data_IF_317295157631
#
_entry.id   IF_317295157631
#
_cell.length_a   1.000
_cell.length_b   1.000
_cell.length_c   1.000
_cell.angle_alpha   90.00
_cell.angle_beta   90.00
_cell.angle_gamma   90.00
#
_symmetry.space_group_name_H-M   'P 1'
#
loop_
_entity.id
_entity.type
_entity.pdbx_description
1 polymer ?
#
# COMPACT_ATOMS: atom_id res chain seq x y z
N UNK A 1 -10.17 -3.73 -5.18
CA UNK A 1 -9.12 -3.61 -4.10
C UNK A 1 -8.14 -5.00 -4.05
N UNK A 2 -7.43 -4.76 -4.68
CA UNK A 2 -6.02 -6.24 -5.04
C UNK A 2 -5.84 -6.53 -3.59
N UNK A 3 -5.06 -5.43 -2.97
CA UNK A 3 -4.94 -5.78 -1.41
C UNK A 3 -5.99 -6.37 -0.19
N UNK A 4 -7.57 -5.94 -0.59
CA UNK A 4 -8.63 -6.95 0.38
C UNK A 4 -8.25 -8.63 -0.33
N UNK A 5 -8.48 -8.82 -1.83
CA UNK A 5 -8.33 -9.90 -2.62
C UNK A 5 -6.85 -10.85 -1.91
N UNK A 6 -6.04 -10.36 -1.83
CA UNK A 6 -4.57 -10.63 -1.15
C UNK A 6 -4.46 -11.15 0.38
N UNK A 7 -5.14 -10.53 0.99
CA UNK A 7 -5.12 -10.33 2.48
C UNK A 7 -6.04 -11.43 2.53
N UNK A 8 -7.17 -11.35 2.09
CA UNK A 8 -8.45 -12.63 1.92
C UNK A 8 -7.34 -14.04 1.48
N UNK A 9 -6.85 -14.23 0.61
CA UNK A 9 -6.08 -15.01 0.04
C UNK A 9 -5.20 -15.64 0.99
N UNK A 10 -4.36 -14.88 1.43
CA UNK A 10 -3.36 -14.86 2.90
C UNK A 10 -4.02 -15.84 4.18
N UNK A 11 -5.35 -14.59 4.43
CA UNK A 11 -6.02 -15.62 5.97
C UNK A 11 -6.53 -16.63 5.65
N UNK A 12 -6.99 -17.16 4.10
CA UNK A 12 -7.52 -18.50 3.51
C UNK A 12 -6.30 -19.93 3.78
N UNK A 13 -5.16 -19.25 3.48
CA UNK A 13 -3.87 -20.20 3.32
C UNK A 13 -3.11 -20.32 4.69
N UNK A 14 -3.55 -19.48 5.79
CA UNK A 14 -2.90 -19.90 7.04
C UNK A 14 -4.22 -20.16 8.15
N UNK A 15 -5.90 -20.56 7.61
CA UNK A 15 -6.28 -21.24 8.18
C UNK A 15 -6.93 -22.21 7.85
N UNK A 16 -5.88 -22.66 6.60
CA UNK A 16 -6.11 -24.28 5.75
C UNK A 16 -5.80 -24.97 6.48
N UNK A 17 -7.02 -26.19 6.81
CA UNK A 17 -6.92 -27.27 7.54
C UNK A 17 -7.68 -26.84 9.02
N UNK A 18 -8.08 -25.93 9.39
CA UNK A 18 -8.71 -25.72 10.67
C UNK A 18 -9.78 -26.04 10.75
N UNK A 19 -9.88 -26.31 12.06
CA UNK A 19 -11.39 -26.63 12.51
C UNK A 19 -12.45 -25.47 12.16
N UNK A 20 -12.07 -24.11 12.01
CA UNK A 20 -12.95 -22.92 11.29
C UNK A 20 -13.57 -23.46 9.89
N UNK A 21 -13.09 -24.82 8.82
CA UNK A 21 -13.22 -24.57 8.11
C UNK A 21 -14.36 -25.95 7.91
N UNK A 22 -14.89 -26.41 9.15
CA UNK A 22 -15.92 -27.57 9.10
C UNK A 22 -17.23 -26.44 10.21
N UNK A 23 -18.49 -27.42 9.66
CA UNK A 23 -19.32 -26.85 10.40
C UNK A 23 -19.80 -26.63 11.78
N UNK A 24 -19.96 -25.63 12.46
CA UNK A 24 -20.42 -26.11 13.87
C UNK A 24 -21.23 -25.13 14.52
N UNK A 25 -22.11 -25.55 15.49
CA UNK A 25 -23.70 -24.89 15.45
C UNK A 25 -23.38 -23.81 16.72
N UNK A 26 -21.86 -23.90 17.55
CA UNK A 26 -22.11 -22.91 18.44
C UNK A 26 -21.44 -21.67 17.98
N UNK A 27 -21.60 -21.48 16.46
CA UNK A 27 -21.13 -19.68 16.15
C UNK A 27 -22.10 -19.26 16.04
N UNK A 28 -21.84 -18.00 16.32
CA UNK A 28 -22.62 -16.89 16.09
C UNK A 28 -23.14 -17.12 14.15
N UNK A 29 -24.13 -16.42 13.95
CA UNK A 29 -24.86 -16.22 12.55
C UNK A 29 -23.87 -15.09 11.99
N UNK A 30 -23.52 -14.16 11.98
CA UNK A 30 -21.85 -13.43 11.88
C UNK A 30 -21.20 -13.08 13.42
N UNK A 31 -19.78 -13.04 12.85
CA UNK A 31 -18.81 -11.99 13.88
C UNK A 31 -18.75 -10.76 13.58
N UNK A 32 -18.58 -10.29 15.16
CA UNK A 32 -17.87 -8.48 14.89
C UNK A 32 -16.98 -8.04 13.58
N UNK A 33 -17.30 -6.66 13.25
CA UNK A 33 -16.92 -6.10 12.30
C UNK A 33 -15.23 -6.23 11.94
N UNK A 34 -14.94 -6.04 13.87
CA UNK A 34 -13.32 -6.01 13.28
C UNK A 34 -12.51 -8.03 13.04
N UNK A 35 -13.38 -9.01 13.20
CA UNK A 35 -12.98 -10.29 12.44
C UNK A 35 -13.73 -10.14 11.13
N UNK A 36 -14.78 -10.20 10.92
CA UNK A 36 -15.13 -10.37 9.74
C UNK A 36 -15.08 -9.44 8.46
N UNK A 37 -14.23 -7.68 8.83
CA UNK A 37 -14.28 -7.23 7.78
C UNK A 37 -12.16 -7.32 7.14
N UNK A 38 -11.77 -7.92 8.25
CA UNK A 38 -10.60 -7.59 8.91
C UNK A 38 -9.33 -7.48 7.27
N UNK A 39 -10.22 -8.50 6.31
CA UNK A 39 -9.34 -9.06 5.39
C UNK A 39 -9.59 -7.19 4.23
N UNK A 40 -10.53 -6.56 4.33
CA UNK A 40 -10.94 -5.28 3.66
C UNK A 40 -10.12 -4.03 4.09
N UNK A 41 -9.76 -4.18 5.88
CA UNK A 41 -9.10 -3.04 6.54
C UNK A 41 -7.80 -3.34 5.95
N UNK A 42 -7.40 -4.37 6.83
CA UNK A 42 -5.79 -4.97 5.97
C UNK A 42 -5.84 -4.56 4.54
N UNK A 43 -6.55 -4.92 3.89
CA UNK A 43 -6.59 -4.64 2.17
C UNK A 43 -6.40 -3.07 1.87
N UNK A 44 -7.02 -2.78 2.44
CA UNK A 44 -6.93 -1.13 2.03
C UNK A 44 -5.81 -1.00 2.51
N UNK A 45 -5.00 -0.93 4.12
CA UNK A 45 -4.18 -0.54 4.51
C UNK A 45 -2.81 -0.94 3.33
N UNK A 46 -2.73 -2.59 2.68
CA UNK A 46 -1.75 -3.04 1.97
C UNK A 46 -2.16 -1.95 0.41
N UNK A 47 -3.02 -1.70 -0.16
CA UNK A 47 -3.39 -0.70 -0.97
C UNK A 47 -2.57 0.49 -1.48
N UNK A 48 -2.63 1.13 0.37
CA UNK A 48 -1.97 2.73 0.33
C UNK A 48 -0.70 2.53 0.52
N UNK A 49 -0.36 1.25 0.88
CA UNK A 49 1.01 1.18 0.85
C UNK A 49 1.90 0.48 -0.22
N UNK A 50 1.35 0.46 -1.18
CA UNK A 50 1.71 -0.41 -2.57
C UNK A 50 1.48 0.98 -3.57
N UNK A 51 0.94 1.97 -3.42
CA UNK A 51 1.13 3.50 -3.76
C UNK A 51 2.46 3.72 -3.41
N UNK A 52 2.38 4.32 -1.89
CA UNK A 52 3.57 4.69 -1.34
C UNK A 52 4.75 4.43 -2.03
N UNK A 53 4.69 2.96 -1.67
CA UNK A 53 6.14 2.11 -2.03
C UNK A 53 6.16 2.86 -3.64
N UNK A 54 5.33 3.04 -4.29
CA UNK A 54 5.81 3.31 -6.01
C UNK A 54 6.16 4.63 -6.39
N UNK A 55 5.69 6.04 -5.47
CA UNK A 55 5.74 7.09 -5.28
C UNK A 55 7.46 6.84 -5.11
N UNK A 56 7.56 6.58 -3.75
CA UNK A 56 9.30 6.77 -3.06
C UNK A 56 10.05 6.10 -4.15
N UNK A 57 9.70 5.12 -4.65
CA UNK A 57 10.63 4.09 -5.59
C UNK A 57 11.13 5.16 -6.80
N UNK A 58 10.31 6.20 -7.15
CA UNK A 58 10.66 7.13 -8.37
C UNK A 58 11.19 7.97 -8.06
N UNK A 59 11.09 8.60 -6.59
CA UNK A 59 11.66 9.65 -6.18
C UNK A 59 13.44 8.98 -5.52
N UNK A 60 13.31 8.28 -4.95
CA UNK A 60 14.39 7.55 -4.68
C UNK A 60 15.50 7.31 -5.65
N UNK A 61 15.03 6.96 -7.23
CA UNK A 61 15.81 7.03 -7.95
C UNK A 61 15.73 7.85 -9.09
N UNK A 62 15.51 8.80 -8.92
CA UNK A 62 15.41 10.41 -9.99
C UNK A 62 16.44 11.36 -8.72
N UNK A 63 17.05 11.32 -10.05
CA UNK A 63 17.59 13.63 -9.22
C UNK A 63 16.55 14.18 -8.55
N UNK A 64 16.81 14.92 -7.89
CA UNK A 64 15.94 15.63 -6.77
C UNK A 64 16.64 17.10 -7.03
N UNK A 65 17.87 17.20 -7.62
CA UNK A 65 18.85 18.64 -8.15
C UNK A 65 17.76 19.49 -9.09
N UNK A 66 18.20 20.85 -8.21
CA UNK A 66 18.38 22.00 -9.24
C UNK A 66 19.44 23.19 -8.33
N UNK A 67 19.84 23.48 -9.97
CA UNK A 67 19.57 23.32 -11.24
C UNK A 67 20.03 21.52 -11.78
N UNK A 68 18.93 21.01 -12.66
CA UNK A 68 19.10 19.75 -13.18
C UNK A 68 19.98 19.82 -13.95
N UNK A 69 21.57 19.10 -13.97
CA UNK A 69 22.84 18.91 -15.01
C UNK A 69 22.43 18.34 -15.59
N UNK A 70 21.83 18.71 -17.24
CA UNK A 70 22.40 17.40 -18.35
C UNK A 70 23.34 17.25 -19.01
N UNK A 71 24.36 16.47 -18.81
CA UNK A 71 25.60 16.33 -19.52
C UNK A 71 25.84 15.85 -21.18
N UNK A 72 24.76 15.26 -21.40
CA UNK A 72 24.60 15.27 -23.14
C UNK A 72 24.40 15.80 -23.74
N UNK A 73 23.98 17.17 -23.00
CA UNK A 73 23.20 18.32 -24.07
C UNK A 73 24.28 19.76 -23.52
N UNK A 74 25.41 19.44 -22.51
CA UNK A 74 26.28 20.48 -21.96
C UNK A 74 25.77 21.59 -21.62
N UNK A 75 24.29 20.88 -20.79
CA UNK A 75 22.91 22.20 -20.49
C UNK A 75 22.86 21.75 -18.90
N UNK A 76 22.63 23.26 -18.21
CA UNK A 76 21.91 23.31 -16.99
C UNK A 76 20.58 24.05 -17.48
N UNK A 77 19.43 23.32 -16.25
CA UNK A 77 18.48 23.96 -16.48
C UNK A 77 17.67 23.86 -15.36
N UNK A 78 17.31 25.20 -14.69
CA UNK A 78 16.18 25.21 -13.72
C UNK A 78 15.06 24.27 -13.72
N UNK A 79 14.63 23.64 -12.59
CA UNK A 79 14.34 22.19 -12.07
C UNK A 79 13.34 22.44 -10.88
N UNK A 80 12.12 22.06 -10.87
CA UNK A 80 11.43 21.39 -9.91
C UNK A 80 11.41 20.27 -9.19
N UNK A 81 12.50 19.43 -9.30
CA UNK A 81 12.55 18.07 -9.04
C UNK A 81 12.70 18.25 -7.45
N UNK A 82 13.03 19.12 -6.72
CA UNK A 82 12.97 19.34 -5.32
C UNK A 82 11.84 19.03 -5.17
N UNK A 83 10.59 19.06 -5.37
CA UNK A 83 9.16 19.53 -5.22
C UNK A 83 8.83 17.70 -4.37
N UNK A 84 8.24 18.01 -2.75
CA UNK A 84 7.96 16.65 -2.54
C UNK A 84 6.69 16.05 -2.19
N UNK A 85 5.95 16.69 -3.17
CA UNK A 85 4.35 17.07 -2.80
C UNK A 85 3.48 15.44 -2.94
N UNK A 86 4.38 14.79 -4.22
CA UNK A 86 3.44 13.57 -4.51
C UNK A 86 3.85 12.56 -3.67
N UNK A 87 5.15 12.17 -3.08
CA UNK A 87 5.14 11.35 -2.08
C UNK A 87 4.76 11.64 -1.02
N UNK A 88 4.46 12.86 -0.60
CA UNK A 88 4.43 13.31 0.94
C UNK A 88 2.36 12.77 1.07
N UNK A 89 1.87 13.11 -0.06
CA UNK A 89 0.77 12.98 -0.12
C UNK A 89 0.39 11.64 0.01
N UNK A 90 1.20 10.51 -0.50
CA UNK A 90 1.22 9.07 -0.38
C UNK A 90 1.80 8.62 1.04
N UNK A 91 2.69 9.28 1.85
CA UNK A 91 2.98 8.83 3.33
C UNK A 91 1.43 9.51 4.13
N UNK A 92 0.38 11.02 3.65
CA UNK A 92 -0.62 11.48 4.59
C UNK A 92 -1.62 10.06 4.30
N UNK A 93 -1.52 9.78 3.22
CA UNK A 93 -2.76 8.49 2.78
C UNK A 93 -2.15 7.58 3.48
N UNK A 94 -1.30 7.22 3.71
CA UNK A 94 -0.62 5.71 4.52
C UNK A 94 -0.36 5.97 6.40
N UNK A 95 -0.63 7.51 6.61
CA UNK A 95 -0.39 7.51 7.67
C UNK A 95 -2.00 7.63 8.41
N UNK A 96 -3.13 7.74 7.90
CA UNK A 96 -4.56 8.08 8.15
C UNK A 96 -4.85 6.28 8.38
N UNK A 97 -4.85 5.55 9.51
CA UNK A 97 -5.16 4.35 9.79
C UNK A 97 -5.77 4.54 11.07
#
# INVERSE_FOLDING_TARGET
YQGQIESARKCKELLKGSYLEKPWEGRALQDPLSFRCQSAITGSVMDALGYLKQQLSVELNATDDNPCLLPEEDRMCGSPNFEPLTWVLAVEMASTG
#
